data_IF_846529061620
#
_entry.id   IF_846529061620
#
_cell.length_a   1.000
_cell.length_b   1.000
_cell.length_c   1.000
_cell.angle_alpha   90.00
_cell.angle_beta   90.00
_cell.angle_gamma   90.00
#
_symmetry.space_group_name_H-M   'P 1'
#
loop_
_entity.id
_entity.type
_entity.pdbx_description
1 polymer ?
#
# COMPACT_ATOMS: atom_id res chain seq x y z
N UNK A 1 38.10 7.50 -72.89
CA UNK A 1 36.30 8.16 -73.31
C UNK A 1 36.21 7.36 -72.22
N UNK A 2 35.48 5.90 -72.06
CA UNK A 2 34.41 4.85 -71.18
C UNK A 2 35.14 5.64 -69.19
N UNK A 3 36.18 5.54 -69.42
CA UNK A 3 36.41 5.43 -68.27
C UNK A 3 36.43 7.04 -67.31
N UNK A 4 36.75 8.47 -67.88
CA UNK A 4 36.28 9.79 -68.03
C UNK A 4 35.10 9.88 -67.32
N UNK A 5 33.66 9.05 -68.27
CA UNK A 5 32.62 9.23 -67.99
C UNK A 5 32.39 8.60 -66.22
N UNK A 6 32.67 7.88 -65.94
CA UNK A 6 32.31 7.14 -64.75
C UNK A 6 32.92 7.75 -63.57
N UNK A 7 34.09 8.46 -63.86
CA UNK A 7 34.93 9.58 -62.93
C UNK A 7 33.72 10.64 -63.23
N UNK A 8 33.57 11.19 -64.09
CA UNK A 8 32.49 12.44 -63.74
C UNK A 8 31.57 12.41 -63.07
N UNK A 9 30.53 10.88 -63.19
CA UNK A 9 29.48 10.68 -62.89
C UNK A 9 29.58 10.05 -61.01
N UNK A 10 31.14 10.38 -60.47
CA UNK A 10 31.51 9.47 -59.56
C UNK A 10 31.38 11.13 -58.74
N UNK A 11 31.84 11.81 -59.27
CA UNK A 11 32.22 13.18 -58.67
C UNK A 11 30.56 14.41 -58.76
N UNK A 12 29.80 13.99 -59.67
CA UNK A 12 28.69 14.44 -59.69
C UNK A 12 27.82 13.78 -58.17
N UNK A 13 27.71 12.58 -58.07
CA UNK A 13 27.52 11.81 -57.18
C UNK A 13 27.71 12.72 -56.19
N UNK A 14 29.28 12.64 -56.22
CA UNK A 14 29.77 13.47 -54.60
C UNK A 14 28.98 14.92 -54.50
N UNK A 15 29.10 15.54 -55.06
CA UNK A 15 28.68 16.80 -55.46
C UNK A 15 27.11 16.79 -54.89
N UNK A 16 26.25 16.12 -55.57
CA UNK A 16 24.99 16.03 -55.12
C UNK A 16 24.54 15.39 -53.85
N UNK A 17 25.45 13.98 -53.07
CA UNK A 17 25.15 14.23 -51.84
C UNK A 17 26.19 15.43 -50.96
N UNK A 18 27.32 16.16 -50.90
CA UNK A 18 27.01 17.43 -50.74
C UNK A 18 26.48 18.33 -50.42
N UNK A 19 25.87 18.92 -51.35
CA UNK A 19 24.80 19.52 -51.77
C UNK A 19 23.52 19.54 -51.19
N UNK A 20 23.04 18.04 -51.56
CA UNK A 20 22.05 17.78 -50.53
C UNK A 20 22.17 18.24 -49.16
N UNK A 21 21.34 18.93 -48.40
CA UNK A 21 21.83 19.58 -47.01
C UNK A 21 21.71 18.16 -45.99
N UNK A 22 22.78 17.94 -45.57
CA UNK A 22 22.76 16.54 -44.39
C UNK A 22 21.28 16.72 -43.50
N UNK A 23 20.66 15.75 -43.94
CA UNK A 23 19.15 15.61 -43.03
C UNK A 23 18.78 16.46 -41.62
N UNK A 24 18.24 17.21 -42.12
CA UNK A 24 18.12 17.77 -40.46
C UNK A 24 17.76 16.73 -39.66
N UNK A 25 18.96 17.33 -38.68
CA UNK A 25 18.64 16.51 -36.89
C UNK A 25 17.20 16.67 -36.91
N UNK A 26 16.77 15.31 -36.65
CA UNK A 26 15.45 14.99 -36.10
C UNK A 26 15.38 15.71 -35.01
N UNK A 27 14.39 16.59 -35.32
CA UNK A 27 13.74 17.43 -34.83
C UNK A 27 13.61 17.56 -33.17
N UNK A 28 14.09 17.84 -32.29
CA UNK A 28 14.35 17.71 -30.58
C UNK A 28 12.57 17.52 -30.34
N UNK A 29 11.98 16.26 -30.22
CA UNK A 29 10.54 16.16 -29.79
C UNK A 29 10.06 16.92 -28.14
N UNK A 30 8.91 17.87 -29.13
CA UNK A 30 8.88 18.88 -28.62
C UNK A 30 8.89 18.44 -26.96
N UNK A 31 9.20 19.09 -26.14
CA UNK A 31 9.31 18.92 -24.54
C UNK A 31 7.83 18.79 -24.02
N UNK A 32 8.31 17.85 -23.72
CA UNK A 32 6.46 17.32 -23.09
C UNK A 32 6.75 18.31 -21.76
N UNK A 33 5.36 18.81 -21.50
CA UNK A 33 4.94 19.41 -19.90
C UNK A 33 5.06 18.39 -18.89
N UNK A 34 5.74 18.50 -17.52
CA UNK A 34 5.44 17.79 -16.73
C UNK A 34 4.23 16.89 -16.38
N UNK A 35 3.26 17.34 -16.55
CA UNK A 35 2.20 16.75 -16.49
C UNK A 35 2.10 15.58 -17.68
N UNK A 36 2.82 15.75 -18.54
CA UNK A 36 2.01 14.50 -19.84
C UNK A 36 4.04 13.61 -19.49
N UNK A 37 4.72 13.74 -18.84
CA UNK A 37 5.48 12.95 -18.59
C UNK A 37 5.11 12.53 -17.31
N UNK A 38 4.72 12.77 -16.48
CA UNK A 38 3.74 12.15 -14.96
C UNK A 38 2.98 11.02 -15.72
N UNK A 39 1.89 11.52 -16.43
CA UNK A 39 0.98 10.41 -17.28
C UNK A 39 1.68 9.14 -18.10
N UNK A 40 2.58 9.34 -19.23
CA UNK A 40 3.57 8.44 -19.14
C UNK A 40 4.64 7.83 -18.03
N UNK A 41 4.78 8.04 -17.06
CA UNK A 41 5.32 7.41 -16.35
C UNK A 41 4.51 6.56 -15.63
N UNK A 42 3.49 7.07 -15.18
CA UNK A 42 2.12 6.01 -14.75
C UNK A 42 1.59 4.94 -15.56
N UNK A 43 1.71 5.18 -16.88
CA UNK A 43 1.52 4.39 -17.84
C UNK A 43 2.54 3.51 -18.14
N UNK A 44 3.63 3.66 -17.93
CA UNK A 44 4.73 3.17 -18.15
C UNK A 44 4.88 2.18 -17.53
N UNK A 45 4.62 2.27 -16.41
CA UNK A 45 5.67 1.54 -15.07
C UNK A 45 3.82 0.59 -14.17
N UNK A 46 2.94 0.87 -15.10
CA UNK A 46 1.58 0.37 -14.67
C UNK A 46 1.14 0.55 -13.26
N UNK A 47 1.28 2.10 -12.65
CA UNK A 47 1.23 1.93 -11.60
C UNK A 47 -0.35 2.49 -10.98
N UNK A 48 -1.11 2.54 -12.18
CA UNK A 48 -2.40 2.75 -11.80
C UNK A 48 -3.16 1.73 -11.20
N UNK A 49 -3.35 0.13 -11.95
CA UNK A 49 -3.20 -0.99 -11.51
C UNK A 49 -3.08 -1.41 -10.03
N UNK A 50 -1.98 -1.23 -9.22
CA UNK A 50 -1.55 -1.40 -8.09
C UNK A 50 -2.04 0.15 -6.75
N UNK A 51 -2.08 1.42 -7.65
CA UNK A 51 -3.14 2.11 -7.04
C UNK A 51 -4.89 1.89 -7.26
N UNK A 52 -5.56 1.52 -7.45
CA UNK A 52 -6.65 0.88 -7.58
C UNK A 52 -6.83 -0.45 -6.38
N UNK A 53 -6.46 -1.51 -6.84
CA UNK A 53 -6.17 -2.38 -5.75
C UNK A 53 -5.47 -2.61 -4.75
N UNK A 54 -4.98 -1.57 -4.15
CA UNK A 54 -4.29 -0.99 -2.55
C UNK A 54 -5.63 -0.45 -2.36
N UNK A 55 -5.96 0.38 -2.75
CA UNK A 55 -7.53 1.40 -2.43
C UNK A 55 -8.43 0.41 -2.13
N UNK A 56 -8.71 0.01 -3.30
CA UNK A 56 -9.93 -1.45 -2.99
C UNK A 56 -9.41 -2.04 -1.13
N UNK A 57 -8.08 -2.73 -1.07
CA UNK A 57 -8.06 -3.48 -0.37
C UNK A 57 -8.20 -2.80 1.25
N UNK A 58 -7.73 -1.50 1.25
CA UNK A 58 -7.72 -0.35 2.37
C UNK A 58 -9.48 -0.21 2.99
N UNK A 59 -10.10 -0.40 1.64
CA UNK A 59 -11.58 0.11 2.41
C UNK A 59 -12.34 -1.28 2.34
N UNK A 60 -12.02 -2.47 1.70
CA UNK A 60 -12.38 -3.71 2.37
C UNK A 60 -11.90 -4.49 3.61
N UNK A 61 -11.05 -3.89 3.99
CA UNK A 61 -10.32 -4.09 5.43
C UNK A 61 -10.79 -3.57 6.03
N UNK A 62 -11.41 -1.99 6.01
CA UNK A 62 -12.14 -1.55 7.09
C UNK A 62 -13.73 -1.87 7.27
N UNK A 63 -14.22 -1.96 5.76
CA UNK A 63 -15.83 -2.99 6.23
C UNK A 63 -15.63 -4.47 6.81
N UNK A 64 -14.59 -5.31 6.50
CA UNK A 64 -14.66 -6.31 7.60
C UNK A 64 -14.23 -6.06 8.98
N UNK A 65 -13.68 -4.96 9.38
CA UNK A 65 -13.33 -4.35 10.84
C UNK A 65 -14.56 -3.81 11.46
N UNK A 66 -15.10 -3.19 11.07
CA UNK A 66 -16.55 -2.72 10.98
C UNK A 66 -17.58 -3.76 11.57
N UNK A 67 -17.41 -4.73 10.05
CA UNK A 67 -18.28 -5.72 10.86
C UNK A 67 -17.59 -6.87 12.14
N UNK A 68 -16.53 -6.65 12.03
CA UNK A 68 -16.22 -7.47 13.58
C UNK A 68 -16.64 -6.67 14.64
N UNK A 69 -15.80 -5.83 14.34
CA UNK A 69 -15.68 -4.52 15.75
C UNK A 69 -17.53 -4.15 16.35
N UNK A 70 -18.10 -4.05 15.44
CA UNK A 70 -19.43 -3.17 15.51
C UNK A 70 -20.58 -3.80 15.26
N UNK A 71 -20.56 -5.46 14.82
CA UNK A 71 -22.02 -6.64 14.81
C UNK A 71 -21.41 -7.55 15.98
N UNK A 72 -20.31 -8.39 15.35
CA UNK A 72 -19.41 -9.52 16.25
C UNK A 72 -19.51 -9.15 17.35
N UNK A 73 -18.43 -8.76 17.93
CA UNK A 73 -18.09 -8.40 19.34
C UNK A 73 -19.40 -7.77 19.95
N UNK A 74 -19.70 -6.96 20.17
CA UNK A 74 -21.33 -7.24 20.94
C UNK A 74 -21.72 -8.48 20.80
N UNK A 75 -22.29 -9.20 20.02
CA UNK A 75 -22.92 -10.28 20.28
C UNK A 75 -22.16 -11.35 21.03
N UNK A 76 -20.47 -11.27 20.72
CA UNK A 76 -19.90 -12.06 21.60
C UNK A 76 -19.90 -11.73 22.76
N UNK A 77 -19.64 -10.47 23.32
CA UNK A 77 -19.95 -9.88 24.60
C UNK A 77 -21.16 -10.15 25.45
N UNK A 78 -22.10 -10.27 24.79
CA UNK A 78 -23.37 -10.87 25.21
C UNK A 78 -23.74 -12.10 25.45
N UNK A 79 -22.83 -13.23 24.64
CA UNK A 79 -22.65 -14.25 24.62
C UNK A 79 -22.13 -14.95 25.93
N UNK A 80 -20.98 -14.45 26.07
CA UNK A 80 -19.53 -14.38 27.04
C UNK A 80 -19.37 -13.91 27.99
N UNK A 81 -20.17 -13.21 28.82
CA UNK A 81 -20.57 -12.87 30.17
C UNK A 81 -19.05 -13.06 30.70
N UNK A 82 -17.83 -11.83 30.78
CA UNK A 82 -16.53 -11.79 30.88
C UNK A 82 -15.82 -11.43 29.93
N UNK A 83 -15.65 -12.06 28.30
CA UNK A 83 -14.92 -11.14 27.63
C UNK A 83 -14.86 -9.71 27.68
N UNK A 84 -16.22 -9.30 27.07
CA UNK A 84 -16.01 -8.08 27.36
C UNK A 84 -15.25 -6.76 28.22
N UNK A 85 -14.74 -7.60 29.23
CA UNK A 85 -14.37 -7.10 30.53
C UNK A 85 -12.34 -7.37 30.32
N UNK A 86 -12.31 -8.28 29.19
CA UNK A 86 -11.16 -8.54 28.84
C UNK A 86 -9.66 -7.12 29.25
N UNK A 87 -10.46 -5.97 28.49
CA UNK A 87 -9.68 -4.68 28.14
C UNK A 87 -9.49 -4.38 29.31
N UNK A 88 -9.81 -4.61 30.42
CA UNK A 88 -10.26 -3.52 31.81
C UNK A 88 -8.63 -4.90 32.58
N UNK A 89 -8.42 -6.07 32.06
CA UNK A 89 -7.30 -6.34 32.63
C UNK A 89 -5.98 -5.55 32.75
N UNK A 90 -5.77 -5.04 33.64
CA UNK A 90 -4.64 -4.41 33.60
C UNK A 90 -3.49 -5.10 34.87
N UNK A 91 -2.12 -5.06 34.56
CA UNK A 91 -1.44 -5.48 35.56
C UNK A 91 -1.13 -4.40 35.91
N UNK A 92 -1.46 -3.84 37.14
CA UNK A 92 -0.25 -2.61 37.77
C UNK A 92 1.10 -3.18 37.85
N UNK A 93 2.23 -2.41 37.42
CA UNK A 93 3.72 -2.50 37.50
C UNK A 93 3.81 -1.76 38.35
N UNK A 94 4.65 -2.41 39.38
CA UNK A 94 4.66 -1.83 40.88
C UNK A 94 5.60 -0.89 40.37
N UNK A 95 5.62 0.41 41.39
CA UNK A 95 6.61 1.36 41.05
C UNK A 95 8.06 1.13 41.41
N UNK A 96 8.68 1.29 41.55
CA UNK A 96 10.58 1.02 41.70
C UNK A 96 10.83 1.40 42.87
N UNK A 97 9.89 2.44 43.23
CA UNK A 97 9.95 3.02 45.07
C UNK A 97 8.83 3.55 45.16
N UNK A 98 8.54 2.94 46.21
CA UNK A 98 7.38 3.84 47.47
C UNK A 98 7.66 4.35 48.24
N UNK A 99 7.13 5.25 48.87
CA UNK A 99 7.25 6.21 50.02
C UNK A 99 6.78 5.41 50.96
N UNK A 100 6.89 6.02 52.23
CA UNK A 100 6.28 5.18 53.90
C UNK A 100 4.91 4.87 54.05
N UNK A 101 4.09 5.92 52.80
CA UNK A 101 2.96 5.79 53.29
C UNK A 101 2.16 4.84 51.82
N UNK A 102 3.23 4.14 51.11
CA UNK A 102 2.65 3.57 49.53
C UNK A 102 2.52 4.03 48.31
N UNK A 103 2.54 5.33 48.85
CA UNK A 103 2.50 5.88 47.45
C UNK A 103 3.53 5.67 45.87
N UNK A 104 3.09 6.02 44.88
CA UNK A 104 4.85 5.68 43.76
C UNK A 104 5.73 7.50 43.78
N UNK A 105 6.16 7.06 43.93
CA UNK A 105 6.97 8.69 44.55
C UNK A 105 7.90 9.14 42.86
N UNK A 106 8.00 8.28 41.42
CA UNK A 106 8.61 8.81 40.48
C UNK A 106 7.36 9.04 39.41
N UNK A 107 7.46 10.25 39.29
CA UNK A 107 6.29 10.95 38.30
C UNK A 107 6.10 10.35 36.98
N UNK A 108 7.14 9.56 36.27
CA UNK A 108 6.95 9.07 35.08
C UNK A 108 6.71 7.78 35.24
N UNK A 109 6.55 6.84 36.59
CA UNK A 109 6.11 5.94 36.68
C UNK A 109 5.04 5.51 36.78
N UNK A 110 4.50 6.68 37.60
CA UNK A 110 2.98 6.91 38.26
C UNK A 110 1.81 6.49 37.33
N UNK A 111 1.24 5.28 37.05
CA UNK A 111 0.36 4.33 36.41
C UNK A 111 0.59 4.05 34.89
N UNK A 112 1.80 3.43 34.69
CA UNK A 112 1.84 2.24 33.21
C UNK A 112 1.27 1.58 33.43
N UNK A 113 0.38 0.98 33.51
CA UNK A 113 -0.75 0.03 33.52
C UNK A 113 -0.55 -1.05 31.96
N UNK A 114 0.37 -1.93 32.08
CA UNK A 114 0.92 -2.87 30.84
C UNK A 114 -1.14 -3.11 30.50
N UNK A 115 -1.14 -2.62 29.47
CA UNK A 115 -2.72 -3.56 28.95
C UNK A 115 -2.39 -4.64 28.32
N UNK A 116 -2.30 -5.51 28.52
CA UNK A 116 -1.91 -6.70 28.61
C UNK A 116 -3.74 -7.27 27.91
N UNK A 117 -4.91 -6.75 28.36
CA UNK A 117 -6.03 -6.59 27.83
C UNK A 117 -6.03 -6.35 26.56
N UNK A 118 -6.09 -5.01 25.93
CA UNK A 118 -5.80 -4.64 24.66
C UNK A 118 -4.93 -5.54 23.78
N UNK A 119 -3.82 -6.17 24.23
CA UNK A 119 -2.82 -7.37 22.99
C UNK A 119 -3.92 -8.28 23.52
N UNK A 120 -4.33 -8.91 24.36
CA UNK A 120 -4.83 -10.41 23.69
C UNK A 120 -6.29 -10.17 23.19
N UNK A 121 -6.75 -8.91 23.36
CA UNK A 121 -8.15 -8.32 22.69
C UNK A 121 -8.01 -8.56 21.03
N UNK A 122 -6.92 -7.91 20.84
CA UNK A 122 -6.46 -7.28 19.39
C UNK A 122 -6.18 -8.59 18.81
N UNK A 123 -5.41 -9.59 19.68
CA UNK A 123 -5.21 -11.06 19.16
C UNK A 123 -6.23 -12.37 18.72
N UNK A 124 -7.14 -12.07 19.69
CA UNK A 124 -9.04 -12.55 19.49
C UNK A 124 -9.93 -11.95 18.39
N UNK A 125 -9.51 -10.31 17.95
CA UNK A 125 -10.17 -9.90 17.25
C UNK A 125 -9.50 -9.94 16.13
N UNK A 126 -8.01 -10.91 15.83
CA UNK A 126 -7.16 -11.20 14.36
C UNK A 126 -7.73 -12.03 14.41
N UNK A 127 -8.29 -13.62 15.38
CA UNK A 127 -8.59 -14.56 14.97
C UNK A 127 -10.04 -14.78 14.41
N UNK A 128 -11.23 -13.69 14.84
CA UNK A 128 -12.29 -13.09 14.56
C UNK A 128 -12.28 -12.51 12.78
N UNK A 129 -11.27 -11.89 12.87
CA UNK A 129 -11.31 -11.16 11.62
C UNK A 129 -10.86 -12.16 10.13
N UNK A 130 -9.77 -13.47 9.98
CA UNK A 130 -9.84 -14.34 9.84
C UNK A 130 -10.39 -15.63 9.77
N UNK A 131 -11.23 -15.86 10.92
CA UNK A 131 -12.61 -16.79 10.55
C UNK A 131 -13.80 -16.17 9.91
N UNK A 132 -13.81 -14.78 9.62
CA UNK A 132 -15.04 -14.16 8.76
C UNK A 132 -14.33 -14.08 7.95
N UNK A 133 -13.44 -14.16 7.25
CA UNK A 133 -12.86 -13.49 5.77
C UNK A 133 -12.38 -15.13 5.29
N UNK A 134 -12.44 -15.87 6.20
CA UNK A 134 -12.76 -17.76 5.94
C UNK A 134 -13.59 -18.03 5.37
N UNK A 135 -14.67 -17.51 5.81
CA UNK A 135 -16.29 -17.88 5.90
C UNK A 135 -16.67 -17.37 4.80
N UNK A 136 -16.21 -15.73 4.56
CA UNK A 136 -16.48 -15.33 2.85
C UNK A 136 -16.22 -15.32 2.17
N UNK A 137 -14.74 -16.03 1.92
CA UNK A 137 -14.12 -16.97 1.21
C UNK A 137 -14.52 -18.25 0.26
N UNK A 138 -14.93 -19.32 1.77
CA UNK A 138 -15.81 -20.16 1.37
C UNK A 138 -17.00 -20.02 0.76
N UNK A 139 -17.96 -19.00 1.28
CA UNK A 139 -18.75 -19.00 0.52
C UNK A 139 -19.12 -18.25 -0.69
N UNK A 140 -18.18 -17.55 -1.23
CA UNK A 140 -18.21 -17.39 -3.03
C UNK A 140 -17.57 -18.47 -3.48
N UNK A 141 -16.79 -19.24 -3.08
CA UNK A 141 -16.28 -20.72 -3.32
C UNK A 141 -17.26 -21.35 -3.75
N UNK A 142 -18.25 -21.46 -3.05
CA UNK A 142 -19.41 -22.29 -2.89
C UNK A 142 -20.53 -22.02 -4.11
N UNK A 143 -20.47 -20.58 -4.13
CA UNK A 143 -21.81 -20.14 -4.87
C UNK A 143 -21.18 -19.45 -6.74
N UNK A 144 -19.92 -20.43 -6.87
CA UNK A 144 -19.48 -20.51 -8.06
C UNK A 144 -19.10 -19.17 -8.76
N UNK A 145 -18.34 -18.31 -7.64
CA UNK A 145 -18.51 -16.52 -7.90
C UNK A 145 -16.48 -17.00 -8.33
N UNK A 146 -15.94 -17.26 -9.24
CA UNK A 146 -14.23 -17.35 -9.13
C UNK A 146 -14.16 -16.03 -9.49
#
# INVERSE_FOLDING_TARGET
MPKEDEEILQVLKEIKALLEPKPAPPTPPPKKGLWNEFIDFISKYKVLGLAVAFIMGVYVGQVIQSLVKDILMPIIGLALPGLGNLSTFRIAVPPTALDAQGNPTDPDWTGQLFGIGNFLVSIITFVIVALVIFLIVKITKKWGIE
#
